data_IF_055868873219
#
_entry.id   IF_055868873219
#
_cell.length_a   1.000
_cell.length_b   1.000
_cell.length_c   1.000
_cell.angle_alpha   90.00
_cell.angle_beta   90.00
_cell.angle_gamma   90.00
#
_symmetry.space_group_name_H-M   'P 1'
#
loop_
_entity.id
_entity.type
_entity.pdbx_description
1 polymer ?
#
# COMPACT_ATOMS: atom_id res chain seq x y z
N UNK A 1 6.83 5.33 0.83
CA UNK A 1 6.32 5.17 1.83
C UNK A 1 6.40 4.65 2.34
N UNK A 2 5.86 4.80 3.99
CA UNK A 2 5.99 4.08 5.08
C UNK A 2 6.19 3.03 5.02
N UNK A 3 6.99 1.91 6.21
CA UNK A 3 6.93 0.48 6.02
C UNK A 3 5.42 0.14 6.43
N UNK A 4 5.01 0.52 7.59
CA UNK A 4 3.51 0.17 8.19
C UNK A 4 2.75 0.48 6.92
N UNK A 5 2.56 0.95 5.29
CA UNK A 5 1.61 0.92 4.79
C UNK A 5 1.64 0.18 3.60
N UNK A 6 2.81 -1.71 3.93
CA UNK A 6 3.37 -1.98 3.15
C UNK A 6 2.44 -3.53 3.82
N UNK A 7 1.78 -3.56 2.63
CA UNK A 7 1.32 -5.31 3.06
C UNK A 7 1.57 -6.48 1.50
N UNK A 8 1.40 -7.73 2.07
CA UNK A 8 1.58 -8.58 0.92
C UNK A 8 0.62 -9.69 1.12
N UNK A 9 0.82 -10.15 -0.05
CA UNK A 9 -0.22 -10.74 -0.51
C UNK A 9 0.28 -12.78 -0.05
N UNK A 10 -0.49 -13.48 -0.31
CA UNK A 10 -0.12 -14.64 -0.41
C UNK A 10 1.33 -15.36 -0.76
N UNK A 11 1.89 -14.72 -2.14
CA UNK A 11 2.72 -14.78 -2.83
C UNK A 11 3.73 -13.95 -2.77
N UNK A 12 3.94 -13.35 -0.96
CA UNK A 12 4.86 -12.60 -0.29
C UNK A 12 5.11 -11.13 -1.70
N UNK A 13 4.08 -11.03 -2.46
CA UNK A 13 4.25 -9.34 -3.37
C UNK A 13 3.57 -8.53 -2.33
N UNK A 14 4.32 -7.20 -2.70
CA UNK A 14 4.00 -6.06 -1.87
C UNK A 14 2.81 -5.59 -2.11
N UNK A 15 2.00 -5.22 -1.37
CA UNK A 15 1.11 -3.88 -2.13
C UNK A 15 0.37 -2.95 -0.62
N UNK A 16 -0.37 -1.57 -1.54
CA UNK A 16 -1.00 -0.96 -0.52
C UNK A 16 -2.45 -0.48 -1.22
N UNK A 17 -2.95 0.28 -0.14
CA UNK A 17 -4.45 0.72 -0.12
C UNK A 17 -4.07 1.86 -0.14
N UNK A 18 -4.66 2.58 -1.73
CA UNK A 18 -4.88 4.22 -2.06
C UNK A 18 -5.96 4.62 -1.68
N UNK A 19 -6.18 5.82 -0.95
CA UNK A 19 -7.29 6.33 -0.71
C UNK A 19 -7.87 7.05 -2.26
N UNK A 20 -9.19 6.63 -2.77
CA UNK A 20 -9.92 7.34 -3.53
C UNK A 20 -10.45 8.53 -2.99
N UNK A 21 -10.34 9.77 -4.21
CA UNK A 21 -10.49 11.09 -4.07
C UNK A 21 -12.70 10.94 -3.49
N UNK A 22 -13.62 9.80 -4.34
CA UNK A 22 -14.76 9.90 -3.91
C UNK A 22 -15.12 8.96 -2.90
N UNK A 23 -14.30 8.35 -2.19
CA UNK A 23 -14.29 7.62 -1.14
C UNK A 23 -13.77 6.31 -1.91
N UNK A 24 -13.80 5.33 -0.23
CA UNK A 24 -12.90 3.80 -0.06
C UNK A 24 -11.82 3.92 -0.75
N UNK A 25 -11.22 2.45 -1.07
CA UNK A 25 -10.02 2.13 -1.24
C UNK A 25 -9.63 1.40 -2.06
N UNK A 26 -8.62 1.59 -3.13
CA UNK A 26 -7.72 0.68 -3.84
C UNK A 26 -6.85 -0.03 -3.62
N UNK A 27 -6.70 -1.40 -3.59
CA UNK A 27 -5.18 -2.41 -3.71
C UNK A 27 -4.95 -2.12 -4.69
N UNK A 28 -3.57 -1.68 -5.02
CA UNK A 28 -2.49 -1.48 -5.47
C UNK A 28 -1.19 -2.31 -5.36
N UNK A 29 -0.98 -2.90 -6.49
CA UNK A 29 0.33 -3.51 -6.44
C UNK A 29 1.42 -2.65 -6.74
N UNK A 30 2.48 -2.88 -5.43
CA UNK A 30 3.75 -1.88 -5.65
C UNK A 30 5.37 -2.43 -6.54
N UNK A 31 6.14 -2.10 -6.89
CA UNK A 31 7.80 -2.83 -6.86
C UNK A 31 8.66 -1.71 -5.40
N UNK A 32 8.54 -2.14 -5.08
CA UNK A 32 9.67 -1.60 -3.99
C UNK A 32 11.39 -1.37 -3.99
N UNK A 33 11.63 -0.19 -4.38
CA UNK A 33 13.42 -0.21 -4.24
C UNK A 33 14.06 -0.25 -2.39
N UNK A 34 14.83 0.14 -2.11
CA UNK A 34 15.97 0.28 -1.15
C UNK A 34 14.73 0.90 0.54
N UNK A 35 15.11 0.16 1.15
CA UNK A 35 14.51 0.97 2.68
C UNK A 35 15.85 2.40 3.22
N UNK A 36 14.69 3.43 2.96
CA UNK A 36 15.38 4.55 3.56
C UNK A 36 14.73 4.73 4.77
N UNK A 37 15.22 5.28 5.95
CA UNK A 37 14.39 5.60 7.22
C UNK A 37 13.96 4.27 7.65
N UNK A 38 12.08 5.45 7.85
CA UNK A 38 11.37 4.21 8.28
C UNK A 38 10.35 4.33 6.88
N UNK A 39 10.51 4.06 5.59
CA UNK A 39 10.00 3.67 4.39
C UNK A 39 10.92 3.02 3.36
N UNK A 40 10.14 2.87 2.43
CA UNK A 40 10.63 2.66 0.92
C UNK A 40 10.57 2.84 0.33
N UNK A 41 11.54 2.83 -0.72
CA UNK A 41 11.37 4.08 -2.24
C UNK A 41 10.70 2.99 -2.82
N UNK A 42 9.84 3.47 -3.52
CA UNK A 42 8.57 2.79 -4.56
C UNK A 42 8.82 3.09 -6.00
N UNK A 43 9.50 2.56 -7.04
CA UNK A 43 9.91 2.28 -7.95
C UNK A 43 8.90 2.11 -9.23
N UNK A 44 7.70 1.84 -8.80
CA UNK A 44 6.59 1.45 -10.00
C UNK A 44 5.18 1.19 -8.75
N UNK A 45 3.85 1.78 -9.11
CA UNK A 45 3.02 1.52 -8.60
C UNK A 45 2.29 2.55 -7.82
N UNK A 46 2.61 3.22 -7.62
CA UNK A 46 2.44 5.12 -7.35
C UNK A 46 2.79 5.89 -8.03
N UNK A 47 1.71 7.05 -7.92
CA UNK A 47 2.43 8.40 -8.60
C UNK A 47 2.19 9.17 -7.39
N UNK A 48 2.84 10.22 -7.42
CA UNK A 48 2.95 11.56 -6.74
C UNK A 48 1.54 12.16 -6.42
N UNK A 49 1.35 12.35 -4.99
CA UNK A 49 -0.34 12.70 -4.51
C UNK A 49 -0.95 11.23 -4.14
N UNK A 50 -0.87 10.37 -4.54
CA UNK A 50 -1.74 9.28 -4.07
C UNK A 50 -1.29 9.21 -2.76
N UNK A 51 -2.78 8.82 -1.90
CA UNK A 51 -2.68 9.17 -0.51
C UNK A 51 -2.58 7.61 0.00
N UNK A 52 -1.66 7.27 0.82
CA UNK A 52 -1.64 5.60 1.34
C UNK A 52 -2.40 5.51 2.75
N UNK A 53 -2.75 4.37 2.92
CA UNK A 53 -3.27 4.28 3.72
C UNK A 53 -2.18 3.46 5.09
N UNK A 54 -1.81 3.96 6.36
CA UNK A 54 -0.48 3.69 7.19
C UNK A 54 -1.22 3.01 8.67
N UNK A 55 -2.22 3.35 8.47
CA UNK A 55 -2.78 2.79 10.12
C UNK A 55 -4.42 2.26 9.36
N UNK A 56 -4.33 0.80 9.67
CA UNK A 56 -5.63 0.05 9.92
C UNK A 56 -5.77 -0.74 8.36
N UNK A 57 -4.61 -1.12 7.64
CA UNK A 57 -4.43 -1.14 6.39
C UNK A 57 -4.69 -2.39 6.21
N UNK A 58 -4.49 -3.49 7.37
CA UNK A 58 -4.78 -4.69 7.63
C UNK A 58 -5.98 -5.29 7.65
N UNK A 59 -6.78 -4.23 8.60
CA UNK A 59 -8.38 -4.16 8.21
C UNK A 59 -8.99 -4.37 6.96
N UNK A 60 -8.61 -3.70 5.71
CA UNK A 60 -9.20 -3.20 4.73
C UNK A 60 -8.76 -4.61 4.04
N UNK A 61 -7.59 -5.41 3.91
CA UNK A 61 -7.57 -7.00 3.83
C UNK A 61 -8.31 -7.62 3.96
N UNK A 62 -9.17 -7.70 5.32
CA UNK A 62 -10.17 -8.73 5.72
C UNK A 62 -11.43 -8.10 4.93
N UNK A 63 -11.86 -6.90 4.94
CA UNK A 63 -12.63 -6.94 4.06
C UNK A 63 -13.06 -6.93 2.63
N UNK A 64 -12.11 -7.06 1.79
CA UNK A 64 -12.16 -7.66 0.73
C UNK A 64 -12.00 -9.02 0.77
N UNK A 65 -11.87 -10.12 1.50
CA UNK A 65 -12.11 -11.46 1.72
C UNK A 65 -13.40 -11.59 1.90
N UNK A 66 -14.47 -11.31 1.56
CA UNK A 66 -15.57 -11.18 1.91
C UNK A 66 -16.64 -11.68 1.12
#
# INVERSE_FOLDING_TARGET
VPTSAVLRNEENLPFVFVALPTGGFNRRQITLGPRVGDGYQVLTGLTAGDKVVTEGALFLQFAESQ
#
